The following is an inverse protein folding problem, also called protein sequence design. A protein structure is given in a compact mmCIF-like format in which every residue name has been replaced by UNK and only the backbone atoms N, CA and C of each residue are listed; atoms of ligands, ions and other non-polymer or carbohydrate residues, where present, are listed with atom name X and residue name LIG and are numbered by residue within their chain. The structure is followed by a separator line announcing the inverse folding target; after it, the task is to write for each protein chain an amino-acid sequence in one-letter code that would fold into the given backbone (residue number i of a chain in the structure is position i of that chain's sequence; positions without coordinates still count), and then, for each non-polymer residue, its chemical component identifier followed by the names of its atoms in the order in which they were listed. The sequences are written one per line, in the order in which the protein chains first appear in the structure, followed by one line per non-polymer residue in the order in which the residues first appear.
data_IF_837650708736
#
_entry.id   IF_837650708736
#
_cell.length_a   1.000
_cell.length_b   1.000
_cell.length_c   1.000
_cell.angle_alpha   90.00
_cell.angle_beta   90.00
_cell.angle_gamma   90.00
#
_symmetry.space_group_name_H-M   'P 1'
#
loop_
_entity.id
_entity.type
_entity.pdbx_description
1 polymer ?
#
# COMPACT_ATOMS: atom_id res chain seq x y z
N UNK A 1 20.00 14.09 -19.85
CA UNK A 1 19.70 13.01 -18.76
C UNK A 1 18.38 12.64 -19.01
N UNK A 2 18.64 10.50 -18.64
CA UNK A 2 17.12 10.26 -19.60
C UNK A 2 15.92 10.29 -18.42
N UNK A 3 14.82 10.42 -19.38
CA UNK A 3 13.35 10.74 -18.89
C UNK A 3 13.40 9.03 -18.08
N UNK A 4 12.81 9.13 -16.61
CA UNK A 4 12.58 8.07 -15.63
C UNK A 4 11.19 7.95 -15.91
N UNK A 5 10.42 6.59 -16.23
CA UNK A 5 8.88 6.20 -15.56
C UNK A 5 8.92 5.78 -14.07
N UNK A 6 7.93 5.86 -13.36
CA UNK A 6 8.00 6.02 -11.84
C UNK A 6 6.42 5.00 -11.90
N UNK A 7 6.35 3.94 -11.56
CA UNK A 7 5.18 3.32 -11.30
C UNK A 7 4.60 3.16 -10.09
N UNK A 8 3.40 4.11 -9.73
CA UNK A 8 3.29 4.53 -8.16
C UNK A 8 3.59 5.87 -7.59
N UNK A 9 2.85 6.40 -6.57
CA UNK A 9 2.94 7.28 -5.62
C UNK A 9 2.64 7.29 -4.91
N UNK A 10 3.31 6.36 -4.10
CA UNK A 10 3.56 5.98 -2.41
C UNK A 10 4.66 6.25 -2.40
N UNK A 11 5.16 6.55 -1.20
CA UNK A 11 6.01 7.00 -0.49
C UNK A 11 7.92 6.80 -1.28
N UNK A 12 7.63 5.14 -1.78
CA UNK A 12 8.85 4.64 -2.08
C UNK A 12 8.97 5.51 -3.56
N UNK A 13 7.65 5.48 -4.15
CA UNK A 13 8.05 6.39 -5.93
C UNK A 13 8.48 7.41 -5.44
N UNK A 14 7.88 8.14 -4.48
CA UNK A 14 7.71 9.90 -4.81
C UNK A 14 9.12 10.18 -4.10
N UNK A 15 9.89 9.27 -2.84
CA UNK A 15 11.13 9.66 -2.37
C UNK A 15 12.20 9.04 -3.67
N UNK A 16 11.72 8.82 -4.55
CA UNK A 16 12.77 8.43 -5.66
C UNK A 16 12.82 9.46 -6.55
N UNK A 17 11.64 9.73 -7.03
CA UNK A 17 11.16 11.43 -7.66
C UNK A 17 11.82 12.46 -7.34
N UNK A 18 11.31 12.78 -5.95
CA UNK A 18 11.78 14.23 -4.66
C UNK A 18 13.72 13.52 -5.52
N UNK A 19 14.28 12.48 -4.81
CA UNK A 19 15.64 12.62 -5.21
C UNK A 19 16.50 12.58 -7.02
N UNK A 20 15.36 12.05 -7.83
CA UNK A 20 16.17 12.42 -9.40
C UNK A 20 16.26 13.46 -9.49
N UNK A 21 14.82 15.08 -9.30
CA UNK A 21 14.90 15.88 -9.23
C UNK A 21 15.93 16.72 -8.58
N UNK A 22 16.62 16.37 -7.62
CA UNK A 22 17.95 17.22 -7.24
C UNK A 22 19.05 16.55 -7.44
N UNK A 23 18.87 15.54 -8.58
CA UNK A 23 20.21 14.94 -9.67
C UNK A 23 19.73 15.86 -10.38
N UNK A 24 18.89 16.60 -11.11
CA UNK A 24 18.65 17.20 -12.29
C UNK A 24 18.24 16.36 -13.14
N UNK A 25 17.74 14.77 -12.72
CA UNK A 25 16.76 13.67 -13.58
C UNK A 25 15.38 14.13 -13.68
N UNK A 26 14.69 14.47 -14.96
CA UNK A 26 13.54 14.61 -14.33
C UNK A 26 12.74 12.86 -15.16
N UNK A 27 11.33 13.07 -14.18
CA UNK A 27 11.02 11.85 -14.21
C UNK A 27 9.25 11.99 -14.23
N UNK A 28 8.56 11.26 -14.48
CA UNK A 28 6.74 11.06 -14.51
C UNK A 28 6.11 10.04 -13.89
N UNK A 29 5.67 10.03 -12.85
CA UNK A 29 4.94 9.02 -11.83
C UNK A 29 3.30 8.95 -12.88
N UNK A 30 3.01 7.55 -12.50
CA UNK A 30 1.93 7.01 -12.94
C UNK A 30 1.27 6.78 -11.47
N UNK A 31 -0.07 7.16 -11.60
CA UNK A 31 -1.24 6.95 -10.21
C UNK A 31 -2.07 6.61 -10.46
N UNK A 32 -2.73 5.10 -9.99
CA UNK A 32 -3.98 5.27 -10.58
C UNK A 32 -4.99 5.74 -9.59
N UNK A 33 -4.95 5.78 -8.67
CA UNK A 33 -5.70 6.38 -7.86
C UNK A 33 -5.58 7.76 -7.33
N UNK A 34 -4.79 7.86 -5.57
CA UNK A 34 -3.99 9.31 -4.95
C UNK A 34 -3.01 8.74 -4.52
N UNK A 35 -2.30 9.87 -4.27
CA UNK A 35 -0.99 9.71 -2.88
C UNK A 35 -1.07 9.35 -2.35
N UNK A 36 0.07 8.57 -1.64
CA UNK A 36 0.16 7.75 -0.52
C UNK A 36 0.34 6.48 -0.58
N UNK A 37 -0.55 5.33 -1.48
CA UNK A 37 -0.92 4.08 -1.67
C UNK A 37 -1.29 4.24 -0.21
N UNK A 38 -0.31 2.76 0.56
CA UNK A 38 -0.82 1.95 1.25
C UNK A 38 -1.11 2.32 3.16
N UNK A 39 0.07 3.81 2.76
CA UNK A 39 0.18 4.49 3.77
C UNK A 39 -1.64 5.60 4.15
N UNK A 40 -2.36 5.39 3.59
CA UNK A 40 -3.18 6.28 3.53
C UNK A 40 -4.31 5.21 4.87
N UNK A 41 -4.06 3.73 4.78
CA UNK A 41 -4.79 2.88 5.41
C UNK A 41 -4.15 2.99 7.16
N UNK A 42 -2.98 3.61 6.83
CA UNK A 42 -1.94 3.20 8.11
C UNK A 42 -3.05 3.98 9.86
N UNK A 43 -3.48 3.28 10.83
CA UNK A 43 -3.33 4.13 11.90
C UNK A 43 -2.73 4.99 12.24
N UNK A 44 -1.62 4.39 12.64
CA UNK A 44 -0.47 5.64 12.70
C UNK A 44 1.03 4.81 12.44
N UNK A 45 1.88 6.23 12.08
CA UNK A 45 3.11 4.91 11.37
C UNK A 45 4.07 5.60 12.70
N UNK A 46 4.59 4.88 12.94
CA UNK A 46 5.40 4.98 14.63
C UNK A 46 6.94 4.23 14.28
N UNK A 47 7.01 3.27 13.52
CA UNK A 47 8.19 3.13 12.80
C UNK A 47 9.18 3.80 11.93
N UNK A 48 8.90 5.09 11.24
CA UNK A 48 9.61 6.58 10.47
C UNK A 48 10.42 7.55 11.80
N UNK A 49 11.52 7.43 12.09
CA UNK A 49 12.20 8.19 13.06
C UNK A 49 11.79 9.70 12.97
N UNK A 50 12.17 10.39 13.71
CA UNK A 50 11.73 11.79 13.95
C UNK A 50 10.21 12.14 13.95
N UNK A 51 9.51 10.85 14.01
CA UNK A 51 7.75 10.99 14.88
C UNK A 51 7.52 10.13 16.37
N UNK A 52 8.52 10.66 17.01
CA UNK A 52 8.30 10.28 18.44
C UNK A 52 6.97 9.74 19.01
N UNK A 53 6.15 10.34 18.70
CA UNK A 53 4.82 10.09 19.16
C UNK A 53 3.75 9.27 17.98
N UNK A 54 4.15 9.26 16.94
CA UNK A 54 3.91 8.79 15.84
C UNK A 54 3.25 9.70 15.01
N UNK A 55 3.17 9.29 13.61
CA UNK A 55 2.12 10.43 12.85
C UNK A 55 0.94 9.63 12.13
N UNK A 56 0.02 10.18 11.99
CA UNK A 56 -1.48 9.78 11.52
C UNK A 56 -1.06 9.09 10.17
N UNK A 57 -1.35 8.27 9.07
CA UNK A 57 -1.50 7.96 8.04
C UNK A 57 -1.56 9.28 6.81
N UNK A 58 -2.92 9.49 7.40
CA UNK A 58 -3.31 10.63 6.39
C UNK A 58 -2.39 12.17 6.29
N UNK A 59 -1.57 12.40 7.74
CA UNK A 59 -0.72 12.91 7.83
C UNK A 59 0.72 13.24 7.01
N UNK A 60 1.16 12.06 6.58
CA UNK A 60 1.91 11.36 6.38
C UNK A 60 1.86 11.72 4.73
N UNK A 61 0.46 11.49 4.33
CA UNK A 61 -0.07 11.77 2.74
C UNK A 61 0.06 13.31 2.62
N UNK A 62 -0.32 14.07 3.71
CA UNK A 62 -0.34 15.19 3.05
C UNK A 62 1.10 15.69 2.87
N UNK A 63 2.06 15.16 3.53
CA UNK A 63 3.90 15.53 4.06
C UNK A 63 3.87 15.10 2.34
N UNK A 64 3.32 13.98 1.72
CA UNK A 64 3.79 13.99 0.39
C UNK A 64 3.50 14.60 -0.66
N UNK A 65 2.13 15.10 -0.81
CA UNK A 65 1.22 16.19 -1.22
C UNK A 65 2.10 17.57 -1.60
N UNK A 66 2.93 17.59 -0.39
CA UNK A 66 3.66 19.17 -0.21
C UNK A 66 5.36 18.97 -1.14
N UNK A 67 5.88 17.38 -0.63
CA UNK A 67 7.02 17.31 -1.40
C UNK A 67 7.15 17.06 -3.13
N UNK A 68 5.40 16.84 -3.57
CA UNK A 68 5.11 16.87 -5.04
C UNK A 68 4.92 17.92 -5.47
N UNK A 69 4.09 18.92 -4.61
CA UNK A 69 4.23 20.65 -5.14
C UNK A 69 5.56 21.39 -4.98
N UNK A 70 6.56 20.94 -4.30
CA UNK A 70 7.82 21.76 -3.70
C UNK A 70 8.68 21.37 -4.86
N UNK A 71 8.96 20.18 -5.48
CA UNK A 71 9.77 19.56 -6.54
C UNK A 71 9.18 19.67 -7.98
N UNK A 72 7.56 20.32 -7.84
CA UNK A 72 6.99 20.02 -9.09
C UNK A 72 7.23 18.22 -9.79
N UNK A 73 6.38 17.76 -9.19
CA UNK A 73 6.93 16.28 -9.84
C UNK A 73 5.32 15.97 -10.66
N UNK A 74 6.00 15.50 -12.36
CA UNK A 74 5.08 15.74 -12.57
C UNK A 74 4.33 13.77 -12.30
N UNK A 75 2.80 13.95 -12.24
CA UNK A 75 1.89 12.51 -11.59
C UNK A 75 1.03 12.87 -12.95
N UNK A 76 0.57 11.70 -13.64
CA UNK A 76 -0.37 11.09 -14.58
C UNK A 76 -1.22 10.54 -13.60
N UNK A 77 -2.32 10.72 -13.86
CA UNK A 77 -3.39 9.66 -13.25
C UNK A 77 -3.86 8.61 -14.01
N UNK A 78 -2.67 7.82 -14.09
CA UNK A 78 -2.94 6.61 -15.17
C UNK A 78 -2.69 5.80 -14.80
N UNK A 79 -3.45 4.08 -15.06
CA UNK A 79 -3.08 2.85 -14.36
C UNK A 79 -2.00 2.70 -15.42
N UNK A 80 -0.93 2.14 -15.08
CA UNK A 80 -0.14 1.12 -16.14
C UNK A 80 -0.46 -0.29 -16.03
N UNK A 81 -0.73 -0.71 -17.53
CA UNK A 81 -0.96 -2.16 -17.81
C UNK A 81 -0.16 -3.21 -18.20
N UNK A 82 0.68 -2.76 -19.11
CA UNK A 82 1.82 -3.39 -19.23
C UNK A 82 3.39 -2.19 -19.60
N UNK A 83 4.17 -3.28 -19.23
CA UNK A 83 5.59 -2.94 -19.48
C UNK A 83 6.16 -3.80 -20.35
N UNK A 84 6.39 -3.25 -21.80
CA UNK A 84 7.49 -4.02 -22.60
C UNK A 84 8.99 -3.75 -22.74
N UNK A 85 9.62 -3.96 -23.51
CA UNK A 85 10.81 -3.80 -23.89
C UNK A 85 10.82 -3.91 -25.42
N UNK A 86 11.59 -2.63 -25.85
CA UNK A 86 11.79 -2.25 -27.17
C UNK A 86 13.02 -1.77 -27.17
N UNK A 87 14.03 -2.47 -28.08
CA UNK A 87 15.60 -2.08 -27.92
C UNK A 87 15.77 -1.32 -26.43
N UNK A 88 16.16 -0.26 -26.78
CA UNK A 88 16.86 -0.27 -25.40
C UNK A 88 16.18 0.36 -24.29
N UNK A 89 15.15 0.71 -25.15
CA UNK A 89 13.64 1.22 -23.87
C UNK A 89 12.98 0.71 -23.30
N UNK A 90 12.27 0.67 -22.40
CA UNK A 90 10.67 0.39 -21.94
C UNK A 90 9.70 1.01 -22.46
N UNK A 91 8.71 0.29 -23.45
CA UNK A 91 7.11 0.99 -23.41
C UNK A 91 6.85 0.67 -21.65
N UNK A 92 6.07 1.52 -21.26
CA UNK A 92 4.84 1.90 -20.45
C UNK A 92 3.42 1.97 -20.95
N UNK A 93 2.58 1.18 -21.24
CA UNK A 93 1.31 1.02 -21.70
C UNK A 93 0.25 1.38 -20.53
N UNK A 94 -0.69 2.15 -20.65
CA UNK A 94 -1.44 2.85 -19.99
C UNK A 94 -2.48 2.13 -20.10
N UNK A 95 -3.91 3.16 -19.25
CA UNK A 95 -5.46 3.08 -19.73
C UNK A 95 -5.75 4.29 -20.57
N UNK A 96 -4.63 5.16 -20.81
CA UNK A 96 -4.68 6.40 -21.60
C UNK A 96 -3.79 6.80 -22.62
N UNK A 97 -2.75 6.44 -22.45
CA UNK A 97 -1.46 6.19 -23.61
C UNK A 97 -0.72 5.10 -23.61
N UNK A 98 0.53 5.45 -24.24
CA UNK A 98 1.84 4.56 -24.14
C UNK A 98 2.99 5.44 -24.01
N UNK A 99 3.92 5.61 -23.72
CA UNK A 99 5.07 6.37 -23.20
C UNK A 99 6.32 5.25 -23.12
N UNK A 100 7.41 6.07 -23.58
CA UNK A 100 8.72 5.42 -23.29
C UNK A 100 10.16 5.78 -22.64
N UNK A 101 10.81 5.36 -21.99
CA UNK A 101 11.82 5.40 -20.95
C UNK A 101 12.79 4.76 -21.09
N UNK A 102 14.46 5.07 -20.65
CA UNK A 102 15.30 4.56 -20.54
C UNK A 102 15.39 3.75 -19.26
N UNK A 103 14.98 4.36 -18.03
CA UNK A 103 14.32 3.88 -16.92
C UNK A 103 12.96 3.61 -16.55
N UNK A 104 13.04 2.42 -15.92
CA UNK A 104 11.33 2.48 -15.51
C UNK A 104 11.69 1.89 -13.92
N UNK A 105 11.26 2.67 -12.67
CA UNK A 105 10.98 2.39 -11.58
C UNK A 105 9.72 1.77 -10.84
N UNK A 106 9.59 0.55 -10.57
CA UNK A 106 8.42 0.11 -10.12
C UNK A 106 7.76 0.14 -8.74
N UNK A 107 7.16 1.13 -7.97
CA UNK A 107 6.93 1.43 -6.70
C UNK A 107 5.38 1.48 -6.42
N UNK A 108 4.99 -0.01 -7.38
CA UNK A 108 3.57 -0.19 -7.21
C UNK A 108 2.81 -1.06 -5.66
N UNK A 109 3.59 -1.33 -5.01
CA UNK A 109 3.65 -1.78 -3.62
C UNK A 109 3.17 -2.75 -3.73
N UNK A 110 1.92 -3.21 -2.94
CA UNK A 110 1.08 -4.48 -2.54
C UNK A 110 0.10 -4.39 -3.08
N UNK A 111 -0.42 -5.60 -2.97
CA UNK A 111 -2.26 -5.56 -3.37
C UNK A 111 -2.82 -6.84 -2.29
N UNK A 112 -3.97 -6.32 -1.86
CA UNK A 112 -4.42 -7.48 -0.77
C UNK A 112 -4.85 -8.89 -1.62
N UNK A 113 -4.38 -10.04 -0.41
CA UNK A 113 -5.02 -11.51 -0.93
C UNK A 113 -6.60 -11.43 -0.78
N UNK A 114 -7.05 -11.77 -1.88
CA UNK A 114 -8.53 -11.90 -1.89
C UNK A 114 -8.94 -13.29 -1.16
N UNK A 115 -10.03 -12.72 -0.46
CA UNK A 115 -11.21 -14.24 0.25
C UNK A 115 -11.68 -14.72 -1.03
N UNK A 116 -12.04 -15.75 -1.17
CA UNK A 116 -12.83 -17.10 -2.06
C UNK A 116 -14.68 -16.26 -1.87
N UNK A 117 -14.67 -15.62 -1.36
CA UNK A 117 -16.19 -14.78 -0.68
C UNK A 117 -16.42 -13.46 -1.01
N UNK A 118 -17.32 -13.26 -1.68
CA UNK A 118 -18.13 -12.17 -1.87
C UNK A 118 -18.69 -11.63 -1.62
N UNK A 119 -19.11 -10.24 -1.13
CA UNK A 119 -19.81 -9.45 -0.93
C UNK A 119 -19.85 -7.91 -1.00
N UNK A 120 -20.89 -7.02 -1.11
CA UNK A 120 -21.14 -5.59 -1.64
C UNK A 120 -20.29 -4.91 -0.27
N UNK A 121 -19.95 -5.36 0.69
CA UNK A 121 -19.41 -4.65 1.76
C UNK A 121 -18.54 -5.09 2.44
N UNK A 122 -17.66 -6.11 1.65
CA UNK A 122 -16.68 -6.58 1.86
C UNK A 122 -15.55 -5.42 1.48
N UNK A 123 -14.73 -5.21 2.16
CA UNK A 123 -13.43 -4.44 1.83
C UNK A 123 -12.21 -4.83 2.34
N UNK A 124 -10.57 -4.38 1.62
CA UNK A 124 -9.36 -4.79 1.70
C UNK A 124 -8.76 -3.51 2.01
N UNK A 125 -9.27 -2.42 2.26
CA UNK A 125 -8.73 -1.20 2.71
C UNK A 125 -9.86 -0.51 3.59
N UNK A 126 -9.39 -0.11 4.84
CA UNK A 126 -10.24 0.15 5.64
C UNK A 126 -10.46 2.30 5.15
N UNK A 127 -9.61 2.79 4.32
CA UNK A 127 -10.38 3.65 3.46
C UNK A 127 -11.42 3.71 2.24
N UNK A 128 -11.69 2.63 1.73
CA UNK A 128 -13.00 2.05 1.38
C UNK A 128 -14.00 1.81 1.69
N UNK A 129 -13.79 1.80 3.03
CA UNK A 129 -14.90 1.91 3.60
C UNK A 129 -15.74 2.85 3.81
N UNK A 130 -16.99 3.09 3.45
CA UNK A 130 -17.89 4.75 3.55
C UNK A 130 -18.14 4.90 4.78
N UNK A 131 -18.39 6.56 4.80
CA UNK A 131 -18.00 7.37 6.23
C UNK A 131 -19.33 7.54 6.67
N UNK A 132 -19.71 6.82 8.13
CA UNK A 132 -20.89 6.65 9.04
C UNK A 132 -20.45 5.79 10.31
N UNK A 133 -21.51 5.73 11.35
CA UNK A 133 -21.39 5.46 12.69
C UNK A 133 -22.33 3.90 11.83
N UNK A 134 -21.24 2.52 12.78
CA UNK A 134 -21.48 1.43 12.45
C UNK A 134 -21.88 0.84 13.78
N UNK A 135 -22.86 -0.38 13.89
CA UNK A 135 -23.24 -1.33 14.95
C UNK A 135 -22.36 -2.29 14.96
N UNK A 136 -21.96 -3.01 13.66
CA UNK A 136 -20.71 -4.04 14.01
C UNK A 136 -20.15 -4.24 13.26
N UNK A 137 -18.33 -4.36 12.89
CA UNK A 137 -17.82 -4.43 11.89
C UNK A 137 -16.78 -5.56 12.36
N UNK A 138 -16.68 -6.68 11.36
CA UNK A 138 -15.84 -7.65 11.52
C UNK A 138 -14.49 -7.93 10.55
N UNK A 139 -13.53 -8.06 11.22
CA UNK A 139 -12.08 -7.49 11.17
C UNK A 139 -11.61 -9.30 10.67
N UNK A 140 -11.23 -9.44 9.37
CA UNK A 140 -10.78 -11.05 9.18
C UNK A 140 -9.02 -10.74 9.16
N UNK A 141 -8.21 -11.14 10.05
CA UNK A 141 -6.95 -10.90 10.25
C UNK A 141 -6.12 -10.48 11.34
N UNK A 142 -4.81 -11.40 11.71
CA UNK A 142 -4.17 -11.58 12.87
C UNK A 142 -2.66 -10.63 12.65
N UNK A 143 -3.01 -10.01 11.72
CA UNK A 143 -1.46 -9.19 11.28
C UNK A 143 -1.88 -7.75 11.51
N UNK A 144 -0.62 -6.56 11.69
CA UNK A 144 -0.40 -5.66 11.99
C UNK A 144 -1.70 -4.54 11.48
N UNK A 145 -1.93 -4.94 9.64
CA UNK A 145 -3.52 -4.09 9.36
C UNK A 145 -4.58 -4.39 9.61
N UNK A 146 -4.76 -5.41 10.31
CA UNK A 146 -6.37 -6.05 10.97
C UNK A 146 -6.29 -5.32 12.17
N UNK A 147 -5.15 -5.09 12.95
CA UNK A 147 -5.09 -4.37 14.00
C UNK A 147 -5.42 -2.74 13.90
N UNK A 148 -4.92 -2.27 12.99
CA UNK A 148 -4.63 -0.66 12.87
C UNK A 148 -6.05 -0.69 11.91
N UNK A 149 -7.01 -1.62 11.53
CA UNK A 149 -8.49 -1.24 10.80
C UNK A 149 -9.28 -1.00 12.17
N UNK A 150 -8.69 -2.43 13.01
CA UNK A 150 -10.02 -2.22 14.62
C UNK A 150 -9.90 -0.95 15.10
N UNK A 151 -8.67 -0.32 15.49
CA UNK A 151 -8.08 1.01 16.16
C UNK A 151 -8.70 1.55 15.19
N UNK A 152 -8.96 1.91 13.99
CA UNK A 152 -9.68 3.07 13.14
C UNK A 152 -10.72 2.61 13.43
N UNK A 153 -11.45 1.53 13.04
CA UNK A 153 -13.22 1.44 13.11
C UNK A 153 -13.91 1.40 14.85
N UNK A 154 -12.89 1.37 15.11
CA UNK A 154 -13.35 1.10 17.06
C UNK A 154 -13.80 3.04 16.75
N UNK A 155 -13.28 3.89 16.19
CA UNK A 155 -13.75 5.27 16.49
C UNK A 155 -14.87 5.34 16.07
N UNK A 156 -15.96 4.71 15.34
CA UNK A 156 -16.87 4.65 15.07
C UNK A 156 -17.68 3.76 14.82
N UNK A 157 -17.65 2.54 15.50
CA UNK A 157 -18.17 1.20 15.98
C UNK A 157 -18.73 1.07 16.80
N UNK A 158 -20.02 0.64 17.05
CA UNK A 158 -20.52 0.07 18.61
C UNK A 158 -19.78 -1.29 19.35
N UNK A 159 -19.08 -2.39 18.31
CA UNK A 159 -18.43 -3.28 18.37
C UNK A 159 -17.63 -3.88 17.14
N UNK A 160 -16.36 -3.75 17.46
CA UNK A 160 -15.66 -4.28 16.12
C UNK A 160 -14.84 -5.59 17.03
N UNK A 161 -14.95 -6.51 16.33
CA UNK A 161 -14.33 -8.31 16.26
C UNK A 161 -13.47 -8.45 15.08
N UNK A 162 -12.39 -8.63 15.71
CA UNK A 162 -10.93 -9.08 15.10
C UNK A 162 -11.23 -10.93 15.12
N UNK A 163 -11.37 -11.21 13.78
CA UNK A 163 -11.40 -13.07 13.73
C UNK A 163 -9.97 -13.17 13.07
N UNK A 164 -9.31 -14.30 14.14
CA UNK A 164 -8.01 -14.64 13.47
C UNK A 164 -7.88 -16.17 13.84
N UNK A 165 -6.78 -16.51 13.02
CA UNK A 165 -7.33 -18.33 12.61
C UNK A 165 -5.92 -19.19 13.71
N UNK A 166 -4.90 -17.92 14.36
CA UNK A 166 -4.22 -18.61 15.27
C UNK A 166 -4.22 -17.48 16.57
N UNK A 167 -2.86 -17.03 17.13
CA UNK A 167 -2.56 -16.40 18.10
C UNK A 167 -2.54 -14.52 16.71
N UNK A 168 -2.66 -13.87 17.58
CA UNK A 168 -2.15 -12.23 16.63
C UNK A 168 -0.68 -12.51 16.45
N UNK A 169 -0.19 -12.25 14.89
CA UNK A 169 0.92 -11.75 14.93
C UNK A 169 1.55 -10.22 14.90
N UNK A 170 0.43 -9.21 14.76
CA UNK A 170 0.65 -7.75 15.28
C UNK A 170 1.65 -7.29 16.13
N UNK A 171 2.28 -6.39 15.65
CA UNK A 171 3.23 -6.08 16.96
C UNK A 171 2.87 -5.86 17.87
N UNK A 172 3.54 -6.07 19.68
CA UNK A 172 3.06 -6.21 20.59
C UNK A 172 2.55 -5.23 21.12
N UNK A 173 2.67 -3.59 20.61
CA UNK A 173 2.41 -2.44 20.88
C UNK A 173 0.62 -2.25 19.95
N UNK A 174 0.76 -2.81 19.16
CA UNK A 174 -0.58 -2.62 18.38
C UNK A 174 -1.96 -3.58 19.31
N UNK A 175 -1.37 -4.40 19.84
CA UNK A 175 -1.76 -5.31 20.77
C UNK A 175 -2.51 -4.90 22.03
N UNK A 176 -1.54 -4.40 22.44
CA UNK A 176 -1.67 -3.38 23.84
C UNK A 176 -2.91 -2.36 23.46
N UNK A 177 -2.77 -1.19 22.49
CA UNK A 177 -3.62 -0.41 22.04
C UNK A 177 -5.17 -1.07 21.69
N UNK A 178 -5.11 -2.47 21.10
CA UNK A 178 -6.19 -2.84 20.93
C UNK A 178 -7.09 -3.36 22.45
N UNK A 179 -6.47 -3.74 23.28
CA UNK A 179 -6.41 -4.10 24.33
C UNK A 179 -7.17 -3.03 24.94
N UNK A 180 -6.70 -2.02 25.47
CA UNK A 180 -7.33 -0.67 25.56
C UNK A 180 -8.60 -0.16 25.34
N UNK A 181 -8.91 -0.87 24.68
CA UNK A 181 -10.48 -0.72 23.88
C UNK A 181 -11.34 -1.53 24.07
N UNK A 182 -12.32 -1.13 25.09
CA UNK A 182 -13.28 -1.54 25.47
C UNK A 182 -14.53 -2.08 24.23
N UNK A 183 -14.43 -1.94 22.99
CA UNK A 183 -14.94 -2.19 22.27
C UNK A 183 -14.63 -3.19 21.06
N UNK A 184 -13.34 -3.52 21.05
CA UNK A 184 -12.71 -4.75 20.35
C UNK A 184 -12.71 -5.92 21.04
N UNK A 185 -13.31 -7.08 20.10
CA UNK A 185 -12.99 -8.03 21.02
C UNK A 185 -12.59 -8.99 19.24
N UNK A 186 -11.56 -9.95 20.86
CA UNK A 186 -10.92 -11.03 19.71
C UNK A 186 -10.93 -12.34 20.06
N UNK A 187 -11.37 -12.93 18.97
CA UNK A 187 -12.06 -14.39 18.25
C UNK A 187 -11.33 -14.96 17.45
N UNK A 188 -10.98 -16.71 17.96
CA UNK A 188 -10.50 -17.44 17.17
C UNK A 188 -11.41 -18.29 15.95
N UNK A 189 -11.13 -18.00 15.05
CA UNK A 189 -12.34 -18.88 13.87
C UNK A 189 -11.96 -18.20 12.71
N UNK A 190 -12.61 -18.54 11.47
CA UNK A 190 -13.00 -18.53 10.51
C UNK A 190 -14.05 -18.65 9.54
N UNK A 191 -14.17 -17.63 8.96
CA UNK A 191 -15.45 -17.21 7.69
C UNK A 191 -15.37 -18.37 6.33
N UNK A 192 -15.99 -18.89 6.19
CA UNK A 192 -16.59 -19.67 5.52
C UNK A 192 -17.83 -19.49 4.48
N UNK A 193 -18.74 -18.30 4.94
CA UNK A 193 -19.84 -17.95 3.72
C UNK A 193 -20.01 -16.90 4.42
N UNK A 194 -20.43 -15.95 3.68
CA UNK A 194 -20.81 -14.88 4.03
C UNK A 194 -22.43 -14.26 3.31
N UNK A 195 -23.40 -14.21 3.76
CA UNK A 195 -24.85 -14.22 3.44
C UNK A 195 -24.84 -12.49 3.18
N UNK A 196 -25.82 -11.98 2.30
CA UNK A 196 -26.16 -10.68 2.15
C UNK A 196 -27.43 -10.18 2.33
N UNK A 197 -28.19 -9.43 3.32
CA UNK A 197 -29.59 -8.96 3.21
C UNK A 197 -29.08 -7.46 3.58
N UNK A 198 -30.05 -7.08 4.14
CA UNK A 198 -29.96 -5.54 5.26
C UNK A 198 -28.88 -5.35 5.78
N UNK A 199 -28.14 -6.45 6.58
CA UNK A 199 -26.65 -6.64 6.79
C UNK A 199 -26.19 -7.95 6.19
N UNK A 200 -24.65 -7.90 6.66
CA UNK A 200 -23.97 -9.42 6.01
C UNK A 200 -24.37 -9.91 7.47
N UNK A 201 -24.82 -11.50 7.23
CA UNK A 201 -24.39 -12.48 7.62
C UNK A 201 -23.29 -13.56 7.83
N UNK A 202 -22.07 -13.31 8.78
CA UNK A 202 -20.77 -13.69 8.74
C UNK A 202 -21.19 -15.00 9.45
N UNK A 203 -20.66 -16.36 8.46
CA UNK A 203 -20.87 -18.04 9.24
C UNK A 203 -19.54 -17.89 9.70
N UNK A 204 -19.59 -18.25 10.22
CA UNK A 204 -17.60 -18.77 11.19
C UNK A 204 -17.48 -19.83 12.18
N UNK A 205 -16.36 -20.15 12.29
CA UNK A 205 -16.31 -21.21 13.25
C UNK A 205 -16.20 -20.89 14.52
N UNK A 206 -16.20 -19.74 15.01
CA UNK A 206 -16.75 -19.04 16.34
C UNK A 206 -18.49 -18.60 16.71
N UNK A 207 -19.22 -19.05 16.13
CA UNK A 207 -20.46 -18.23 15.84
C UNK A 207 -20.73 -17.42 14.73
N UNK A 208 -21.72 -17.48 14.03
CA UNK A 208 -22.91 -16.27 13.26
C UNK A 208 -22.38 -15.03 13.86
N UNK A 209 -22.83 -13.95 12.67
CA UNK A 209 -21.95 -12.88 13.31
C UNK A 209 -22.69 -11.81 11.81
N UNK A 210 -24.18 -10.99 12.56
CA UNK A 210 -24.71 -10.13 11.75
C UNK A 210 -23.89 -8.71 11.70
N UNK A 211 -23.57 -8.29 10.72
CA UNK A 211 -22.34 -6.96 10.45
C UNK A 211 -22.62 -6.07 9.70
N UNK A 212 -22.31 -4.72 9.54
CA UNK A 212 -22.44 -3.86 8.45
C UNK A 212 -21.24 -4.01 7.11
N UNK A 213 -20.38 -4.47 7.93
CA UNK A 213 -19.18 -4.40 7.32
C UNK A 213 -18.20 -5.27 7.22
N UNK A 214 -17.89 -5.81 6.59
CA UNK A 214 -16.42 -7.07 6.78
C UNK A 214 -15.33 -6.46 5.71
N UNK A 215 -14.30 -6.14 7.04
CA UNK A 215 -12.96 -5.78 6.40
C UNK A 215 -12.03 -6.89 6.64
N UNK A 216 -11.21 -7.30 5.42
CA UNK A 216 -10.29 -8.46 4.85
C UNK A 216 -8.90 -8.15 4.98
N UNK A 217 -8.05 -8.19 6.07
CA UNK A 217 -6.33 -8.24 5.95
C UNK A 217 -5.68 -9.54 6.22
N UNK A 218 -6.42 -10.41 5.08
CA UNK A 218 -5.54 -11.61 5.04
C UNK A 218 -3.69 -12.17 4.68
N UNK A 219 -3.63 -10.94 4.30
CA UNK A 219 -2.39 -10.77 3.94
C UNK A 219 -2.13 -10.42 2.72
N UNK A 220 -1.24 -9.75 1.97
CA UNK A 220 -0.63 -8.90 0.95
C UNK A 220 -0.20 -10.00 -0.28
N UNK A 221 0.33 -9.29 -1.54
CA UNK A 221 0.92 -9.78 -2.19
C UNK A 221 1.55 -8.72 -3.52
N UNK A 222 3.33 -8.71 -3.82
CA UNK A 222 3.40 -8.03 -4.91
C UNK A 222 2.93 -7.62 -5.91
N UNK A 223 2.54 -6.45 -6.25
CA UNK A 223 1.63 -6.00 -7.61
C UNK A 223 2.51 -5.73 -8.70
N UNK A 224 3.11 -6.91 -9.44
CA UNK A 224 3.98 -7.07 -10.06
C UNK A 224 3.39 -7.52 -11.77
N UNK A 225 2.03 -7.89 -11.96
CA UNK A 225 1.65 -8.38 -12.79
C UNK A 225 1.64 -7.91 -14.24
N UNK A 226 1.84 -6.31 -14.66
CA UNK A 226 2.34 -5.43 -15.66
C UNK A 226 4.05 -5.41 -15.77
N UNK A 227 4.43 -5.67 -15.16
CA UNK A 227 6.18 -6.09 -15.62
C UNK A 227 6.99 -6.93 -15.52
N UNK A 228 5.88 -8.43 -15.45
CA UNK A 228 6.51 -9.78 -15.16
C UNK A 228 7.38 -10.19 -16.56
N UNK A 229 7.04 -9.51 -17.77
CA UNK A 229 8.41 -9.94 -19.21
C UNK A 229 10.01 -9.20 -18.72
N UNK A 230 9.42 -8.16 -17.83
CA UNK A 230 10.77 -7.36 -18.17
C UNK A 230 11.22 -7.26 -16.69
N UNK A 231 10.87 -7.68 -15.73
CA UNK A 231 11.59 -7.87 -14.22
C UNK A 231 13.26 -8.19 -14.28
N UNK A 232 13.69 -9.02 -14.96
CA UNK A 232 15.36 -9.16 -15.24
C UNK A 232 16.18 -7.77 -15.77
N UNK A 233 15.50 -6.97 -16.81
CA UNK A 233 15.72 -6.16 -17.21
C UNK A 233 17.06 -5.12 -15.94
N UNK A 234 17.73 -4.69 -16.71
CA UNK A 234 19.25 -3.75 -16.10
C UNK A 234 18.69 -2.68 -15.81
N UNK A 235 17.86 -1.75 -16.55
CA UNK A 235 17.38 -0.70 -15.77
C UNK A 235 15.76 -0.29 -15.94
N UNK A 236 15.18 -1.67 -15.26
CA UNK A 236 14.11 -1.81 -14.47
C UNK A 236 14.36 -1.72 -12.79
N UNK A 237 13.91 -1.11 -12.26
CA UNK A 237 14.20 -1.48 -10.64
C UNK A 237 12.77 -1.38 -9.71
N UNK A 238 12.98 -2.12 -8.85
CA UNK A 238 11.64 -2.38 -8.11
C UNK A 238 12.18 -1.49 -6.67
N UNK A 239 11.11 -0.91 -6.05
CA UNK A 239 11.36 -0.06 -4.77
C UNK A 239 10.25 -0.24 -3.64
N UNK A 240 10.58 -0.45 -2.62
CA UNK A 240 9.11 -0.65 -1.46
C UNK A 240 8.85 -2.04 -1.11
N UNK A 241 7.17 -2.33 -0.92
CA UNK A 241 6.53 -3.02 -0.77
C UNK A 241 7.02 -4.15 -1.83
N UNK A 242 6.87 -3.81 -3.38
CA UNK A 242 6.72 -4.68 -4.13
C UNK A 242 8.03 -5.26 -4.52
N UNK A 243 9.10 -5.37 -3.56
CA UNK A 243 10.31 -6.01 -3.67
C UNK A 243 11.06 -6.76 -2.38
N UNK A 244 10.39 -6.30 -0.94
CA UNK A 244 10.95 -6.62 0.69
C UNK A 244 10.18 -7.89 0.87
N UNK A 245 9.66 -8.11 0.18
CA UNK A 245 9.05 -9.43 0.92
C UNK A 245 8.06 -9.20 1.85
N UNK A 246 8.37 -10.10 3.10
CA UNK A 246 7.51 -9.57 4.53
C UNK A 246 8.21 -8.21 4.78
N UNK A 247 9.51 -7.39 4.99
CA UNK A 247 9.77 -6.69 5.61
C UNK A 247 9.23 -5.63 4.51
N UNK A 248 7.92 -5.01 5.17
CA UNK A 248 7.15 -3.51 4.52
C UNK A 248 6.70 -2.71 5.44
N UNK A 249 7.75 -1.85 5.39
CA UNK A 249 8.15 -0.92 6.24
C UNK A 249 8.57 0.48 5.37
N UNK A 250 7.68 1.54 6.39
CA UNK A 250 8.35 3.02 5.49
C UNK A 250 9.90 3.53 5.09
N UNK A 251 9.90 3.47 5.97
CA UNK A 251 11.69 3.79 6.42
C UNK A 251 12.48 2.82 5.09
N UNK A 252 12.12 1.75 5.10
CA UNK A 252 12.85 0.94 3.68
C UNK A 252 12.56 1.43 2.34
N UNK A 253 11.35 1.68 2.92
CA UNK A 253 10.49 1.99 0.72
C UNK A 253 11.07 3.11 0.42
N UNK A 254 11.36 4.49 1.56
CA UNK A 254 12.12 5.66 1.41
C UNK A 254 13.21 5.56 1.19
N UNK A 255 14.34 4.55 2.10
CA UNK A 255 15.92 4.30 1.15
C UNK A 255 15.78 3.58 0.22
N UNK A 256 15.36 2.89 -0.17
CA UNK A 256 15.18 2.12 -1.32
C UNK A 256 15.09 2.86 -2.89
N UNK A 257 14.41 3.85 -2.46
CA UNK A 257 13.76 5.18 -3.33
C UNK A 257 14.77 6.03 -3.57
N UNK A 258 15.91 6.43 -2.46
CA UNK A 258 16.55 7.23 -2.85
C UNK A 258 18.00 6.72 -3.30
N UNK A 259 18.46 5.31 -3.00
CA UNK A 259 19.32 4.56 -3.63
C UNK A 259 19.18 3.90 -4.85
N UNK A 260 17.81 3.95 -5.55
CA UNK A 260 17.34 3.83 -6.97
C UNK A 260 17.81 4.76 -7.74
N UNK A 261 17.47 6.36 -6.94
CA UNK A 261 17.56 7.49 -7.70
C UNK A 261 18.88 7.95 -8.11
N UNK A 262 20.01 7.57 -6.78
CA UNK A 262 21.56 7.32 -6.72
C UNK A 262 22.37 6.43 -7.52
N UNK A 263 21.74 5.09 -7.77
CA UNK A 263 22.15 4.22 -8.86
C UNK A 263 21.72 4.56 -10.26
N UNK A 264 20.74 5.25 -10.68
CA UNK A 264 20.16 6.07 -12.02
C UNK A 264 21.10 7.14 -11.87
N UNK A 265 21.32 8.02 -11.24
CA UNK A 265 22.39 9.10 -11.65
C UNK A 265 23.58 9.10 -11.90
N UNK A 266 24.48 7.64 -11.33
CA UNK A 266 25.48 7.31 -11.28
C UNK A 266 25.56 6.42 -12.66
N UNK A 267 24.80 5.79 -12.96
CA UNK A 267 24.90 5.35 -14.33
C UNK A 267 24.61 6.72 -15.66
N UNK A 268 23.78 7.48 -15.62
CA UNK A 268 24.03 8.49 -16.38
C UNK A 268 25.13 9.05 -16.20
N UNK A 269 25.71 9.37 -15.41
CA UNK A 269 27.18 10.38 -15.34
C UNK A 269 28.10 9.34 -15.87
N UNK A 270 28.79 8.38 -15.67
CA UNK A 270 29.95 7.65 -15.15
C UNK A 270 29.51 6.71 -16.42
N UNK A 271 28.30 6.16 -16.72
CA UNK A 271 28.36 5.06 -17.09
C UNK A 271 28.07 3.36 -16.22
N UNK A 272 28.86 2.70 -17.01
CA UNK A 272 28.99 1.37 -16.37
C UNK A 272 29.59 0.93 -15.17
N UNK A 273 30.48 1.66 -15.05
CA UNK A 273 31.43 1.60 -13.67
C UNK A 273 31.11 1.65 -12.57
N UNK A 274 31.69 0.52 -12.02
CA UNK A 274 30.84 0.52 -10.35
C UNK A 274 31.80 1.48 -9.17
#
# INVERSE_FOLDING_TARGET
MALVGIVGAGIGGIATAVQLKRYGIESVIFERNKIGGLIRNAYSVENTMFFPNGIKGEKVVEILEEYVKKYDLKILREEVRDISKSGEEFKVTTDKGQYSFKYVVVASGTRPKRLSINASRLFYHVVDVPQGRFERVLIIGGGDVAFDYALTMSKRTREVIILMRSEPKALPLLQEYVKEKSNITLLRGQVWEVEEGEKLLAKTTAGDFEVDVILAAIGREPNLEFAKAVLNERNLFLVGDVKNGIYRQTALSIADGIKTAMIIWRRERYGDTE
#
